data_IF_457100448893
#
_entry.id   IF_457100448893
#
_cell.length_a   1.000
_cell.length_b   1.000
_cell.length_c   1.000
_cell.angle_alpha   90.00
_cell.angle_beta   90.00
_cell.angle_gamma   90.00
#
_symmetry.space_group_name_H-M   'P 1'
#
loop_
_entity.id
_entity.type
_entity.pdbx_description
1 polymer ?
#
# COMPACT_ATOMS: atom_id res chain seq x y z
N UNK A 1 14.13 -15.16 17.06
CA UNK A 1 12.84 -15.78 18.03
C UNK A 1 11.93 -14.77 17.40
N UNK A 2 10.56 -15.43 17.29
CA UNK A 2 9.60 -14.19 16.87
C UNK A 2 9.08 -13.42 17.79
N UNK A 3 8.90 -11.95 17.96
CA UNK A 3 7.91 -11.31 19.08
C UNK A 3 6.73 -12.17 19.51
N UNK A 4 6.98 -11.88 20.28
CA UNK A 4 5.14 -12.54 20.85
C UNK A 4 4.08 -11.36 20.34
N UNK A 5 3.35 -11.80 19.79
CA UNK A 5 2.05 -11.11 18.90
C UNK A 5 1.46 -9.97 19.60
N UNK A 6 1.28 -10.51 20.95
CA UNK A 6 0.62 -9.62 22.16
C UNK A 6 1.58 -8.99 22.33
N UNK A 7 3.27 -8.90 22.88
CA UNK A 7 4.11 -7.61 23.29
C UNK A 7 4.07 -6.69 21.64
N UNK A 8 4.17 -7.52 20.57
CA UNK A 8 4.36 -6.53 19.18
C UNK A 8 2.60 -5.73 19.30
N UNK A 9 1.52 -6.74 19.54
CA UNK A 9 0.58 -5.53 19.21
C UNK A 9 0.45 -3.93 20.30
N UNK A 10 1.01 -4.19 20.93
CA UNK A 10 1.06 -3.52 22.62
C UNK A 10 1.77 -2.49 22.30
N UNK A 11 3.12 -2.78 21.38
CA UNK A 11 4.18 -1.92 21.00
C UNK A 11 3.65 -0.82 19.81
N UNK A 12 2.43 -1.50 19.09
CA UNK A 12 2.24 -0.18 18.00
C UNK A 12 1.33 0.22 18.80
N UNK A 13 0.67 -0.19 19.50
CA UNK A 13 -0.47 1.15 19.94
C UNK A 13 -0.02 1.87 20.57
N UNK A 14 0.98 1.54 21.73
CA UNK A 14 2.12 2.76 22.17
C UNK A 14 2.56 3.72 21.23
N UNK A 15 2.79 3.51 20.21
CA UNK A 15 3.46 4.05 18.92
C UNK A 15 2.23 5.14 18.59
N UNK A 16 0.99 4.19 18.37
CA UNK A 16 0.00 5.06 17.29
C UNK A 16 -0.97 5.58 18.14
N UNK A 17 -0.44 5.99 19.51
CA UNK A 17 -0.93 6.67 20.30
C UNK A 17 -0.57 8.25 20.64
N UNK A 18 0.55 8.23 20.33
CA UNK A 18 1.08 9.43 20.04
C UNK A 18 0.93 10.42 18.89
N UNK A 19 0.44 11.73 19.41
CA UNK A 19 -0.33 12.55 18.73
C UNK A 19 -0.38 12.94 17.33
N UNK A 20 1.28 13.09 17.07
CA UNK A 20 1.78 13.15 16.08
C UNK A 20 1.38 11.97 15.17
N UNK A 21 1.42 10.66 16.03
CA UNK A 21 1.12 9.11 14.86
C UNK A 21 -0.07 9.05 14.46
N UNK A 22 -1.20 9.80 15.07
CA UNK A 22 -2.37 9.68 15.22
C UNK A 22 -2.45 10.57 14.02
N UNK A 23 -2.33 11.64 13.83
CA UNK A 23 -2.32 12.25 12.67
C UNK A 23 -2.20 11.78 11.48
N UNK A 24 -0.79 11.80 11.42
CA UNK A 24 0.18 10.72 10.27
C UNK A 24 -0.31 9.45 9.88
N UNK A 25 -0.89 8.47 10.91
CA UNK A 25 -1.57 7.50 10.39
C UNK A 25 -3.22 8.08 9.57
N UNK A 26 -3.88 8.94 10.39
CA UNK A 26 -4.92 9.25 9.78
C UNK A 26 -5.31 9.77 8.40
N UNK A 27 -3.58 10.13 7.95
CA UNK A 27 -3.64 11.12 6.73
C UNK A 27 -3.09 9.82 5.84
N UNK A 28 -2.11 8.71 6.49
CA UNK A 28 -2.11 7.42 5.54
C UNK A 28 -4.12 6.90 4.97
N UNK A 29 -4.51 6.34 6.00
CA UNK A 29 -5.81 6.60 5.31
C UNK A 29 -6.36 6.78 3.93
N UNK A 30 -6.13 8.37 3.69
CA UNK A 30 -6.67 8.88 2.91
C UNK A 30 -5.60 8.65 1.43
N UNK A 31 -4.20 8.52 2.38
CA UNK A 31 -3.31 8.84 0.59
C UNK A 31 -3.33 7.54 0.01
N UNK A 32 -3.58 6.71 0.54
CA UNK A 32 -3.92 4.95 -0.54
C UNK A 32 -4.98 4.67 -1.34
N UNK A 33 -6.22 5.45 -1.02
CA UNK A 33 -7.24 5.48 -2.31
C UNK A 33 -6.87 5.64 -3.17
N UNK A 34 -6.26 6.80 -3.75
CA UNK A 34 -5.94 7.29 -5.45
C UNK A 34 -5.48 6.35 -5.80
N UNK A 35 -4.17 5.53 -5.18
CA UNK A 35 -3.15 4.36 -5.35
C UNK A 35 -4.15 2.92 -5.87
N UNK A 36 -5.35 2.96 -5.12
CA UNK A 36 -6.35 1.57 -4.71
C UNK A 36 -7.15 2.12 -6.37
N UNK A 37 -7.62 3.20 -6.33
CA UNK A 37 -8.58 4.01 -7.21
C UNK A 37 -8.03 3.80 -8.83
N UNK A 38 -6.66 4.65 -9.14
CA UNK A 38 -5.92 4.14 -9.96
C UNK A 38 -5.71 2.90 -10.77
N UNK A 39 -5.71 2.13 -9.63
CA UNK A 39 -4.76 0.47 -9.88
C UNK A 39 -6.43 -0.37 -10.43
N UNK A 40 -7.21 -0.16 -9.61
CA UNK A 40 -8.57 -0.90 -9.99
C UNK A 40 -9.67 -0.31 -10.97
N UNK A 41 -9.82 0.84 -10.80
CA UNK A 41 -10.86 1.75 -11.73
C UNK A 41 -10.33 2.14 -13.48
N UNK A 42 -8.99 2.37 -12.86
CA UNK A 42 -8.92 3.23 -14.50
C UNK A 42 -7.51 2.39 -15.41
N UNK A 43 -6.66 1.44 -14.76
CA UNK A 43 -6.31 0.43 -14.83
C UNK A 43 -7.10 -1.10 -15.38
N UNK A 44 -8.10 -0.93 -14.67
CA UNK A 44 -8.71 -2.62 -14.66
C UNK A 44 -7.98 -3.47 -13.71
N UNK A 45 -7.37 -3.43 -13.22
CA UNK A 45 -7.09 -5.01 -12.25
C UNK A 45 -7.81 -5.01 -11.21
N UNK A 46 -8.72 -6.03 -11.60
CA UNK A 46 -9.73 -6.49 -10.48
C UNK A 46 -9.82 -7.61 -9.87
N UNK A 47 -8.66 -8.47 -10.61
CA UNK A 47 -8.25 -9.68 -10.41
C UNK A 47 -6.97 -10.55 -10.40
N UNK A 48 -6.51 -11.33 -9.43
CA UNK A 48 -5.13 -12.07 -10.04
C UNK A 48 -5.35 -13.24 -11.10
N UNK A 49 -4.30 -12.80 -12.30
CA UNK A 49 -4.65 -13.83 -13.06
C UNK A 49 -3.67 -14.90 -12.81
N UNK A 50 -2.70 -15.13 -11.85
CA UNK A 50 -1.83 -16.39 -11.32
C UNK A 50 -2.58 -16.88 -9.82
N UNK A 51 -2.27 -17.96 -9.29
CA UNK A 51 -2.49 -18.50 -7.81
C UNK A 51 -1.11 -18.76 -7.21
N UNK A 52 -1.45 -18.99 -6.03
CA UNK A 52 -0.24 -19.23 -5.32
C UNK A 52 0.50 -18.26 -4.54
N UNK A 53 0.53 -17.66 -3.59
CA UNK A 53 1.27 -16.23 -2.96
C UNK A 53 2.08 -15.79 -3.86
N UNK A 54 3.80 -16.63 -4.44
CA UNK A 54 4.36 -15.99 -5.31
C UNK A 54 4.12 -15.31 -6.58
N UNK A 55 2.95 -16.34 -7.05
CA UNK A 55 2.57 -15.36 -8.71
C UNK A 55 1.76 -14.57 -8.30
N UNK A 56 0.93 -14.20 -7.40
CA UNK A 56 0.07 -13.17 -7.11
C UNK A 56 1.20 -11.78 -6.86
N UNK A 57 1.95 -12.18 -5.87
CA UNK A 57 2.70 -11.16 -5.14
C UNK A 57 3.41 -10.85 -6.45
N UNK A 58 4.12 -11.48 -7.51
CA UNK A 58 4.54 -10.73 -8.92
C UNK A 58 3.63 -10.37 -9.81
N UNK A 59 2.23 -10.75 -9.85
CA UNK A 59 1.38 -9.38 -10.18
C UNK A 59 1.01 -7.90 -10.08
N UNK A 60 1.12 -8.72 -8.50
CA UNK A 60 1.08 -7.07 -7.69
C UNK A 60 1.97 -5.76 -7.56
N UNK A 61 3.03 -6.80 -7.78
CA UNK A 61 4.84 -5.88 -7.95
C UNK A 61 4.37 -5.26 -9.46
N UNK A 62 3.95 -5.97 -10.53
CA UNK A 62 4.05 -5.51 -11.84
C UNK A 62 3.07 -4.53 -11.92
N UNK A 63 1.83 -4.59 -11.49
CA UNK A 63 0.72 -3.60 -11.63
C UNK A 63 1.20 -2.41 -10.16
N UNK A 64 1.97 -2.40 -9.51
CA UNK A 64 2.91 -1.24 -8.98
C UNK A 64 3.52 -0.16 -9.44
N UNK A 65 4.44 -1.57 -10.08
CA UNK A 65 5.73 -0.52 -11.09
C UNK A 65 4.81 0.16 -12.22
N UNK A 66 3.83 -0.39 -12.78
CA UNK A 66 2.68 0.39 -14.08
C UNK A 66 2.66 1.66 -13.32
N UNK A 67 2.06 1.74 -11.87
CA UNK A 67 1.35 3.15 -11.11
C UNK A 67 2.32 3.73 -11.00
N UNK A 68 3.62 3.15 -10.57
CA UNK A 68 5.11 4.36 -10.49
C UNK A 68 5.16 4.66 -11.85
N UNK A 69 5.55 4.51 -12.73
CA UNK A 69 5.65 4.64 -13.91
C UNK A 69 4.79 5.73 -14.51
N UNK A 70 3.54 5.90 -14.24
CA UNK A 70 2.59 6.91 -14.91
C UNK A 70 2.91 7.52 -13.75
N UNK A 71 3.16 7.36 -12.47
CA UNK A 71 3.38 9.04 -11.58
C UNK A 71 3.95 9.66 -11.97
N UNK A 72 5.38 8.96 -12.63
CA UNK A 72 7.25 9.53 -12.90
C UNK A 72 6.25 10.47 -14.37
N UNK A 73 5.75 9.84 -14.92
CA UNK A 73 5.27 10.33 -16.65
C UNK A 73 4.79 11.45 -16.52
N UNK A 74 3.57 11.68 -15.92
CA UNK A 74 3.25 12.55 -15.13
C UNK A 74 3.87 13.72 -14.37
N UNK A 75 4.89 13.39 -13.56
CA UNK A 75 5.33 15.04 -12.72
C UNK A 75 6.23 15.36 -13.85
N UNK A 76 7.24 14.53 -15.10
CA UNK A 76 7.71 15.47 -15.96
C UNK A 76 7.34 16.89 -16.75
N UNK A 77 7.94 17.85 -16.85
CA UNK A 77 7.56 18.40 -17.16
C UNK A 77 7.91 18.27 -18.67
N UNK A 78 7.01 19.16 -19.74
CA UNK A 78 7.37 18.50 -21.33
C UNK A 78 8.34 19.77 -21.30
#
# INVERSE_FOLDING_TARGET
EAIDPTIARKMMNDKLSQPENVTLYRKRGVSIEPVFGNIKANLGFRTFSLRGHTGVHSEWRLICTVHNMLKLQHAIPA
#
